data_IF_842104792468
#
_entry.id   IF_842104792468
#
_cell.length_a   1.000
_cell.length_b   1.000
_cell.length_c   1.000
_cell.angle_alpha   90.00
_cell.angle_beta   90.00
_cell.angle_gamma   90.00
#
_symmetry.space_group_name_H-M   'P 1'
#
loop_
_entity.id
_entity.type
_entity.pdbx_description
1 polymer ?
#
# COMPACT_ATOMS: atom_id res chain seq x y z
N UNK A 1 -11.70 -13.52 -1.62
CA UNK A 1 -10.22 -13.89 -0.35
C UNK A 1 -9.77 -12.75 -0.03
N UNK A 2 -9.63 -12.81 1.20
CA UNK A 2 -9.27 -11.70 1.80
C UNK A 2 -7.94 -11.77 2.30
N UNK A 3 -6.40 -11.15 1.50
CA UNK A 3 -5.29 -11.34 1.90
C UNK A 3 -4.91 -10.67 3.18
N UNK A 4 -4.66 -11.47 4.18
CA UNK A 4 -4.50 -11.41 5.43
C UNK A 4 -2.77 -10.83 5.40
N UNK A 5 -2.50 -9.66 5.42
CA UNK A 5 -1.07 -8.85 5.74
C UNK A 5 -0.97 -9.19 7.05
N UNK A 6 0.24 -10.01 7.28
CA UNK A 6 0.06 -10.03 8.75
C UNK A 6 1.60 -9.11 9.42
N UNK A 7 1.03 -8.01 10.10
CA UNK A 7 3.14 -7.27 10.91
C UNK A 7 3.31 -8.26 11.68
N UNK A 8 4.33 -8.85 11.82
CA UNK A 8 5.14 -9.58 12.41
C UNK A 8 5.79 -8.66 13.24
N UNK A 9 6.13 -8.48 14.40
CA UNK A 9 7.18 -7.62 14.97
C UNK A 9 7.75 -8.78 16.08
N UNK A 10 9.20 -8.66 16.07
CA UNK A 10 10.05 -9.34 17.06
C UNK A 10 10.92 -9.14 17.40
N UNK A 11 10.86 -9.06 18.59
CA UNK A 11 11.52 -8.01 19.70
C UNK A 11 13.29 -8.93 19.87
N UNK A 12 14.36 -8.90 19.04
CA UNK A 12 15.27 -8.95 19.23
C UNK A 12 16.48 -7.77 19.27
N UNK A 13 17.45 -8.00 20.72
CA UNK A 13 18.42 -7.12 20.29
C UNK A 13 19.70 -7.11 19.33
N UNK A 14 19.31 -6.49 17.53
CA UNK A 14 20.06 -6.21 16.64
C UNK A 14 21.13 -4.87 16.09
N UNK A 15 21.74 -5.14 16.19
CA UNK A 15 22.84 -3.88 16.34
C UNK A 15 22.39 -2.74 15.25
N UNK A 16 21.75 -2.97 14.19
CA UNK A 16 20.56 -2.26 13.55
C UNK A 16 19.09 -2.04 13.23
N UNK A 17 18.41 -2.17 14.68
CA UNK A 17 17.27 -2.84 14.48
C UNK A 17 16.22 -1.04 14.71
N UNK A 18 14.91 -0.65 13.83
CA UNK A 18 14.38 0.06 14.58
C UNK A 18 14.19 0.66 15.56
N UNK A 19 14.35 2.07 16.05
CA UNK A 19 14.10 2.21 16.94
C UNK A 19 12.16 2.63 17.33
N UNK A 20 11.91 2.32 18.53
CA UNK A 20 10.88 3.00 19.23
C UNK A 20 9.76 3.78 18.39
N UNK A 21 10.13 5.11 17.92
CA UNK A 21 9.80 5.81 17.45
C UNK A 21 9.14 5.31 15.72
N UNK A 22 10.21 4.51 15.38
CA UNK A 22 10.05 4.00 13.62
C UNK A 22 9.09 3.20 13.78
N UNK A 23 8.90 1.93 14.76
CA UNK A 23 8.12 1.18 15.27
C UNK A 23 6.93 1.81 15.31
N UNK A 24 6.45 2.81 16.03
CA UNK A 24 5.01 3.19 15.98
C UNK A 24 4.65 3.99 14.60
N UNK A 25 6.00 4.59 14.09
CA UNK A 25 5.28 4.98 12.71
C UNK A 25 4.87 4.05 11.57
N UNK A 26 5.61 2.60 11.31
CA UNK A 26 5.70 1.85 10.74
C UNK A 26 3.92 0.80 11.15
N UNK A 27 3.51 0.85 12.11
CA UNK A 27 2.27 0.58 12.82
C UNK A 27 1.33 1.45 12.30
N UNK A 28 1.24 2.57 12.52
CA UNK A 28 0.93 3.83 12.25
C UNK A 28 0.45 4.02 10.41
N UNK A 29 1.22 3.79 9.33
CA UNK A 29 1.15 2.83 8.55
C UNK A 29 0.38 1.50 8.07
N UNK A 30 1.01 0.70 8.39
CA UNK A 30 0.19 -0.58 8.68
C UNK A 30 -1.32 -0.35 8.94
N UNK A 31 -1.47 0.45 9.76
CA UNK A 31 -3.05 1.06 10.19
C UNK A 31 -3.97 1.14 8.60
N UNK A 32 -2.83 1.93 8.43
CA UNK A 32 -3.97 2.77 7.39
C UNK A 32 -4.05 2.10 5.80
N UNK A 33 -3.73 0.84 5.88
CA UNK A 33 -3.18 0.19 4.59
C UNK A 33 -4.95 -0.92 4.79
N UNK A 34 -5.75 -0.60 3.61
CA UNK A 34 -6.84 -1.19 4.08
C UNK A 34 -6.72 -2.53 3.38
N UNK A 35 -5.42 -3.08 3.17
CA UNK A 35 -5.36 -4.57 2.62
C UNK A 35 -4.73 -5.51 4.09
N UNK A 36 -4.55 -4.84 4.80
CA UNK A 36 -3.91 -5.08 6.21
C UNK A 36 -5.34 -5.73 7.11
N UNK A 37 -5.49 -6.60 7.39
CA UNK A 37 -6.39 -7.32 8.50
C UNK A 37 -6.33 -7.95 10.00
N UNK A 38 -5.06 -7.89 9.93
CA UNK A 38 -4.71 -8.37 11.43
C UNK A 38 -2.88 -7.77 11.78
N UNK A 39 -2.56 -7.81 13.37
CA UNK A 39 -1.25 -6.96 13.53
C UNK A 39 -1.15 -8.17 14.44
N UNK A 40 -0.13 -9.14 14.60
CA UNK A 40 0.47 -9.62 15.69
C UNK A 40 1.86 -9.39 16.31
N UNK A 41 2.03 -9.37 17.58
CA UNK A 41 3.15 -8.63 18.39
C UNK A 41 3.83 -10.48 19.42
N UNK A 42 4.90 -10.67 18.73
CA UNK A 42 5.51 -11.70 19.40
C UNK A 42 6.78 -11.58 20.19
N UNK A 43 6.84 -13.20 20.66
CA UNK A 43 8.27 -13.04 21.61
C UNK A 43 8.33 -12.05 22.58
N UNK A 44 7.42 -11.18 22.84
CA UNK A 44 7.26 -10.30 23.93
C UNK A 44 7.15 -11.11 25.35
N UNK A 45 8.12 -10.94 26.47
CA UNK A 45 9.01 -11.74 27.60
C UNK A 45 8.67 -11.16 28.93
N UNK A 46 7.97 -10.68 29.64
CA UNK A 46 7.52 -9.79 31.03
C UNK A 46 8.50 -9.97 31.70
N UNK A 47 9.24 -11.29 31.77
CA UNK A 47 10.34 -11.45 32.77
C UNK A 47 11.71 -10.53 32.63
N UNK A 48 12.04 -10.48 31.12
CA UNK A 48 13.23 -9.51 30.75
C UNK A 48 12.80 -8.18 30.14
N UNK A 49 11.70 -7.48 31.08
CA UNK A 49 11.39 -6.05 30.30
C UNK A 49 11.60 -5.29 31.28
N UNK A 50 12.28 -4.54 31.35
CA UNK A 50 12.86 -4.28 32.66
C UNK A 50 12.16 -2.40 32.56
N UNK A 51 11.49 -2.33 33.61
CA UNK A 51 10.53 -1.39 34.08
C UNK A 51 9.39 -0.81 33.29
N UNK A 52 8.99 -2.47 32.34
CA UNK A 52 7.94 -2.01 31.09
C UNK A 52 8.19 -1.42 30.35
N UNK A 53 9.49 -0.58 29.60
CA UNK A 53 9.46 -0.09 28.63
C UNK A 53 9.03 -0.65 27.45
N UNK A 54 9.26 -2.01 27.21
CA UNK A 54 8.87 -3.04 26.05
C UNK A 54 7.46 -2.89 26.18
N UNK A 55 6.49 -3.08 27.40
CA UNK A 55 5.36 -2.81 27.08
C UNK A 55 4.53 -1.95 26.84
N UNK A 56 5.39 -1.08 27.41
CA UNK A 56 5.31 0.71 27.10
C UNK A 56 4.87 0.83 25.29
N UNK A 57 6.25 0.57 24.57
CA UNK A 57 6.18 0.63 23.42
C UNK A 57 5.18 0.08 22.72
N UNK A 58 4.68 -1.00 23.11
CA UNK A 58 3.69 -2.41 22.49
C UNK A 58 2.70 -1.39 22.42
N UNK A 59 2.01 -0.60 23.54
CA UNK A 59 0.81 -0.08 23.82
C UNK A 59 0.84 1.11 22.96
N UNK A 60 1.68 1.69 22.80
CA UNK A 60 1.99 2.83 21.89
C UNK A 60 1.83 2.22 20.59
N UNK A 61 2.69 1.40 19.93
CA UNK A 61 2.39 0.45 18.19
C UNK A 61 0.76 0.26 18.03
N UNK A 62 0.26 -0.42 19.18
CA UNK A 62 -1.35 -0.92 19.14
C UNK A 62 -1.97 0.57 19.19
N UNK A 63 -1.67 1.69 19.66
CA UNK A 63 -2.68 2.69 19.73
C UNK A 63 -2.19 3.81 18.17
N UNK A 64 -1.09 3.62 17.87
CA UNK A 64 -0.69 3.93 16.87
C UNK A 64 -1.46 3.14 15.42
N UNK A 65 -1.55 2.07 15.78
CA UNK A 65 -1.85 1.67 14.47
C UNK A 65 -3.47 1.59 14.46
N UNK A 66 -4.63 1.31 15.54
CA UNK A 66 -5.73 1.98 16.08
C UNK A 66 -6.03 3.57 15.33
N UNK A 67 -5.44 4.05 15.61
CA UNK A 67 -5.07 5.23 15.08
C UNK A 67 -5.32 5.22 13.50
N UNK A 68 -3.94 4.65 12.83
CA UNK A 68 -3.85 4.77 11.49
C UNK A 68 -5.45 4.10 11.05
N UNK A 69 -5.96 2.63 11.69
CA UNK A 69 -7.07 1.86 11.35
C UNK A 69 -7.99 3.17 11.39
N UNK A 70 -8.69 3.48 12.15
CA UNK A 70 -9.84 4.79 12.28
C UNK A 70 -9.53 5.42 10.98
N UNK A 71 -8.40 6.36 10.47
CA UNK A 71 -7.97 7.37 9.80
C UNK A 71 -8.19 6.63 8.18
N UNK A 72 -8.80 5.13 7.77
CA UNK A 72 -8.34 4.53 6.69
C UNK A 72 -9.37 5.76 5.78
N UNK A 73 -8.67 5.65 4.55
CA UNK A 73 -10.03 6.43 3.65
C UNK A 73 -10.14 5.21 2.37
N UNK A 74 -11.99 5.25 2.02
CA UNK A 74 -11.98 4.59 0.87
C UNK A 74 -12.14 5.32 -0.11
N UNK A 75 -10.14 4.91 -0.75
CA UNK A 75 -9.55 5.86 -1.59
C UNK A 75 -9.18 4.83 -2.93
N UNK A 76 -9.83 3.75 -2.95
CA UNK A 76 -9.77 2.43 -4.12
C UNK A 76 -10.58 2.70 -4.60
N UNK A 77 -9.63 2.53 -6.40
CA UNK A 77 -10.39 2.08 -7.75
C UNK A 77 -11.05 1.32 -7.56
N UNK A 78 -12.53 1.42 -7.72
CA UNK A 78 -13.51 0.49 -8.16
C UNK A 78 -14.05 0.94 -10.15
N UNK A 79 -14.53 -0.48 -10.51
CA UNK A 79 -14.48 0.03 -11.84
C UNK A 79 -15.84 1.01 -12.28
N UNK A 80 -16.37 2.04 -11.38
CA UNK A 80 -17.43 2.52 -11.43
C UNK A 80 -17.37 4.04 -10.59
N UNK A 81 -15.94 4.24 -9.75
CA UNK A 81 -16.16 5.15 -8.72
C UNK A 81 -16.42 7.01 -9.25
N UNK A 82 -16.99 7.53 -9.03
CA UNK A 82 -17.10 9.27 -9.61
C UNK A 82 -16.13 9.68 -8.85
N UNK A 83 -15.27 8.87 -8.14
CA UNK A 83 -14.53 9.85 -7.38
C UNK A 83 -12.87 10.20 -8.02
N UNK A 84 -13.05 9.36 -9.15
CA UNK A 84 -11.74 9.63 -9.71
C UNK A 84 -11.33 10.24 -11.37
N UNK A 85 -10.93 10.56 -11.44
CA UNK A 85 -10.26 11.74 -12.65
C UNK A 85 -9.20 10.72 -13.64
N UNK A 86 -10.02 10.13 -14.50
CA UNK A 86 -9.32 9.19 -15.51
C UNK A 86 -8.28 9.97 -16.38
N UNK A 87 -7.21 9.63 -16.46
CA UNK A 87 -6.42 10.25 -17.62
C UNK A 87 -5.80 8.94 -18.53
N UNK A 88 -6.13 9.12 -20.00
CA UNK A 88 -5.49 8.37 -20.72
C UNK A 88 -4.08 8.84 -21.70
N UNK A 89 -3.60 8.32 -21.49
CA UNK A 89 -1.81 8.64 -22.28
C UNK A 89 -1.28 7.82 -23.30
N UNK A 90 -1.33 8.43 -24.45
CA UNK A 90 -0.58 7.34 -25.60
C UNK A 90 0.67 7.49 -25.54
N UNK A 91 1.67 5.96 -25.55
CA UNK A 91 2.97 5.83 -25.75
C UNK A 91 3.03 5.70 -26.63
N UNK A 92 4.51 6.36 -27.12
CA UNK A 92 4.93 5.75 -28.67
C UNK A 92 3.94 6.24 -29.56
N UNK A 93 3.93 5.41 -31.31
CA UNK A 93 3.25 5.61 -31.79
C UNK A 93 1.69 5.28 -31.90
N UNK A 94 1.17 5.23 -30.59
CA UNK A 94 -0.09 4.66 -30.47
C UNK A 94 -0.37 3.49 -30.29
N UNK A 95 0.86 2.92 -30.10
CA UNK A 95 0.58 1.28 -29.71
C UNK A 95 -0.02 0.59 -28.57
N UNK A 96 0.45 1.69 -27.39
CA UNK A 96 0.25 1.47 -25.69
C UNK A 96 -0.28 3.10 -25.01
N UNK A 97 -1.35 2.32 -24.95
CA UNK A 97 -2.47 3.19 -23.78
C UNK A 97 -2.60 2.58 -22.43
N UNK A 98 -1.80 4.07 -21.54
CA UNK A 98 -2.08 3.29 -20.24
C UNK A 98 -2.94 4.94 -19.48
N UNK A 99 -3.81 3.70 -18.57
CA UNK A 99 -4.73 4.76 -18.03
C UNK A 99 -4.66 5.05 -16.46
N UNK A 100 -4.34 6.09 -16.39
CA UNK A 100 -4.47 6.72 -14.91
C UNK A 100 -5.20 7.19 -14.05
N UNK A 101 -5.42 6.78 -12.84
CA UNK A 101 -6.83 6.83 -12.29
C UNK A 101 -6.50 7.97 -10.89
N UNK A 102 -6.62 9.15 -10.49
CA UNK A 102 -6.28 10.53 -9.35
C UNK A 102 -7.64 10.39 -8.85
N UNK A 103 -7.34 10.14 -7.72
CA UNK A 103 -8.65 10.18 -6.56
C UNK A 103 -9.12 11.57 -6.16
N UNK A 104 -9.53 12.32 -6.23
CA UNK A 104 -10.43 13.75 -5.90
C UNK A 104 -9.93 14.59 -4.90
N UNK A 105 -10.00 13.57 -3.75
CA UNK A 105 -9.81 14.29 -2.50
C UNK A 105 -8.66 13.66 -1.72
N UNK A 106 -8.20 12.86 -2.25
CA UNK A 106 -6.75 12.16 -1.57
C UNK A 106 -5.50 12.66 -2.46
N UNK A 107 -5.95 13.00 -3.77
CA UNK A 107 -4.90 12.97 -4.50
C UNK A 107 -4.01 11.84 -5.08
N UNK A 108 -4.49 10.98 -4.53
CA UNK A 108 -3.44 9.75 -4.67
C UNK A 108 -3.84 8.70 -6.11
N UNK A 109 -3.35 8.38 -6.65
CA UNK A 109 -2.53 7.69 -8.33
C UNK A 109 -2.88 6.52 -8.21
N UNK A 110 -3.16 5.63 -8.95
CA UNK A 110 -3.18 4.43 -9.60
C UNK A 110 -3.25 4.43 -11.00
N UNK A 111 -2.39 3.25 -11.54
CA UNK A 111 -2.39 2.77 -13.29
C UNK A 111 -3.74 1.50 -13.00
N UNK A 112 -4.28 2.02 -14.38
CA UNK A 112 -5.59 0.87 -14.46
C UNK A 112 -5.39 -0.36 -15.63
N UNK A 113 -5.01 -1.71 -15.08
CA UNK A 113 -4.58 -2.54 -15.45
C UNK A 113 -6.16 -3.76 -15.55
N UNK A 114 -6.88 -3.14 -15.61
CA UNK A 114 -7.94 -3.91 -15.79
C UNK A 114 -8.64 -4.44 -16.58
N UNK A 115 -7.95 -4.26 -17.42
CA UNK A 115 -8.13 -4.24 -19.33
C UNK A 115 -7.21 -5.82 -19.32
N UNK A 116 -6.53 -6.42 -18.40
CA UNK A 116 -5.44 -7.82 -18.48
C UNK A 116 -6.34 -8.75 -17.25
N UNK A 117 -6.48 -9.68 -17.59
CA UNK A 117 -7.55 -10.64 -17.23
C UNK A 117 -8.63 -10.30 -16.69
N UNK A 118 -9.23 -9.24 -17.17
CA UNK A 118 -10.56 -8.96 -17.00
C UNK A 118 -11.48 -9.67 -16.41
N UNK A 119 -11.60 -11.18 -16.64
CA UNK A 119 -12.71 -12.17 -16.73
C UNK A 119 -11.97 -12.92 -15.48
N UNK A 120 -11.20 -12.90 -15.03
CA UNK A 120 -10.39 -13.70 -13.65
C UNK A 120 -10.05 -13.03 -12.71
N UNK A 121 -11.36 -13.36 -11.16
CA UNK A 121 -11.53 -13.54 -10.62
C UNK A 121 -10.36 -12.85 -9.28
N UNK A 122 -9.08 -13.73 -9.87
CA UNK A 122 -7.71 -14.18 -9.33
C UNK A 122 -7.26 -12.73 -9.13
N UNK A 123 -6.83 -11.89 -10.51
CA UNK A 123 -6.12 -10.91 -10.95
C UNK A 123 -6.87 -9.57 -10.45
N UNK A 124 -8.26 -9.59 -9.88
CA UNK A 124 -8.81 -8.14 -9.67
C UNK A 124 -8.25 -7.53 -8.40
N UNK A 125 -7.52 -7.74 -7.72
CA UNK A 125 -6.70 -6.99 -6.81
C UNK A 125 -5.77 -6.51 -7.15
N UNK A 126 -4.66 -6.70 -8.53
CA UNK A 126 -4.16 -6.71 -9.55
C UNK A 126 -4.83 -5.07 -10.51
N UNK A 127 -5.89 -5.44 -10.69
CA UNK A 127 -6.22 -4.40 -11.59
C UNK A 127 -5.91 -2.67 -11.34
N UNK A 128 -5.50 -2.28 -10.08
CA UNK A 128 -5.07 -0.98 -9.99
C UNK A 128 -3.79 -0.59 -9.18
N UNK A 129 -3.00 -0.39 -10.05
CA UNK A 129 -1.54 -0.24 -9.33
C UNK A 129 -1.21 0.84 -8.15
N UNK A 130 -0.86 0.99 -7.18
CA UNK A 130 -0.28 1.78 -7.04
C UNK A 130 0.56 3.32 -7.39
N UNK A 131 0.12 4.07 -7.77
CA UNK A 131 1.20 5.03 -8.04
C UNK A 131 1.45 6.34 -7.86
N UNK A 132 2.68 7.00 -8.23
CA UNK A 132 2.87 8.99 -7.73
C UNK A 132 2.56 9.59 -9.40
N UNK A 133 1.92 10.80 -9.10
CA UNK A 133 2.74 11.58 -9.91
C UNK A 133 3.57 11.79 -10.80
N UNK A 134 4.43 11.27 -10.69
CA UNK A 134 6.13 11.48 -11.32
C UNK A 134 5.86 10.30 -12.28
N UNK A 135 5.23 8.53 -11.97
CA UNK A 135 4.96 8.17 -13.25
C UNK A 135 3.77 8.31 -14.20
N UNK A 136 2.86 9.28 -13.96
CA UNK A 136 1.93 10.04 -14.84
C UNK A 136 2.98 11.43 -15.79
N UNK A 137 3.72 12.04 -14.74
CA UNK A 137 4.41 12.75 -15.62
C UNK A 137 5.44 12.07 -16.27
N UNK A 138 6.14 11.12 -16.11
CA UNK A 138 7.12 10.57 -16.94
C UNK A 138 6.31 9.83 -18.33
N UNK A 139 5.67 9.19 -18.01
CA UNK A 139 4.26 8.34 -19.45
C UNK A 139 3.61 10.08 -20.54
N UNK A 140 3.27 10.74 -19.66
CA UNK A 140 3.37 12.35 -20.22
C UNK A 140 4.47 12.56 -21.51
N UNK A 141 5.76 12.36 -21.00
CA UNK A 141 7.08 12.78 -22.09
C UNK A 141 7.44 11.00 -22.26
N UNK A 142 6.29 11.24 -22.76
CA UNK A 142 6.34 9.18 -23.96
C UNK A 142 7.47 8.64 -23.34
N UNK A 143 7.87 8.49 -21.87
CA UNK A 143 8.40 7.02 -21.15
C UNK A 143 7.40 6.15 -20.60
N UNK A 144 7.36 4.79 -20.94
CA UNK A 144 6.98 4.20 -20.06
C UNK A 144 7.20 3.77 -18.71
N UNK A 145 6.00 3.95 -17.20
CA UNK A 145 6.32 3.99 -16.16
C UNK A 145 6.87 2.31 -15.39
N UNK A 146 8.21 2.56 -15.10
CA UNK A 146 8.83 1.40 -14.30
C UNK A 146 7.59 0.43 -13.72
N UNK A 147 6.72 1.01 -12.87
CA UNK A 147 5.93 0.23 -12.35
C UNK A 147 4.56 -0.55 -13.48
N UNK A 148 4.13 0.19 -14.41
CA UNK A 148 3.31 -0.08 -15.26
C UNK A 148 4.16 -1.79 -16.03
N UNK A 149 5.50 -1.23 -16.47
CA UNK A 149 6.42 -2.63 -17.12
C UNK A 149 6.31 -3.52 -15.99
N UNK A 150 6.71 -3.22 -14.64
CA UNK A 150 7.38 -4.50 -13.67
C UNK A 150 5.99 -5.44 -13.42
N UNK A 151 4.73 -5.08 -13.52
CA UNK A 151 3.34 -5.34 -13.22
C UNK A 151 2.68 -6.57 -14.72
N UNK A 152 3.31 -5.86 -15.67
CA UNK A 152 2.57 -5.92 -16.56
C UNK A 152 3.33 -7.89 -17.11
N UNK A 153 4.42 -7.74 -16.46
CA UNK A 153 5.58 -8.42 -17.01
C UNK A 153 5.36 -9.79 -15.45
N UNK A 154 4.55 -9.75 -14.94
CA UNK A 154 4.01 -10.91 -13.43
C UNK A 154 3.10 -10.76 -14.02
N UNK A 155 1.89 -10.41 -15.16
CA UNK A 155 0.77 -10.84 -15.32
C UNK A 155 0.79 -11.63 -16.41
N UNK A 156 1.81 -11.39 -17.10
CA UNK A 156 1.99 -12.53 -18.46
C UNK A 156 2.39 -13.88 -17.82
#
# INVERSE_FOLDING_TARGET
>A
MMITAVLVVSFRIVPNGFNGDDACRMTRYAGLNYKLSSIGIFEYNPHYDINGRTANLIAEMIWYFIEGYSNRQDDLPTSDSADFKRYNVQIGEGEENVIFLCHKVTGKWWIDMSFMHADDPRYERHHFIPCSRVDYDQAMNNELPDKWWQFYQKLM
#
